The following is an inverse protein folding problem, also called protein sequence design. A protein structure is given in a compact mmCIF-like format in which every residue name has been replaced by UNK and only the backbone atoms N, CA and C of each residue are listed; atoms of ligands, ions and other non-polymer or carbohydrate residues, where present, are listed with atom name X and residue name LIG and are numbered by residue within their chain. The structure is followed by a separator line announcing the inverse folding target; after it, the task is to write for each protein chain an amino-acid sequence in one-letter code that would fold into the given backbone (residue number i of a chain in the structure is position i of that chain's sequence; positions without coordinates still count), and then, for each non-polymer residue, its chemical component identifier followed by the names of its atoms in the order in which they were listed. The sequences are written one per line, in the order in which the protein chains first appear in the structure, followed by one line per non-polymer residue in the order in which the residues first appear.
data_IF_659787202832
#
_entry.id   IF_659787202832
#
_cell.length_a   1.000
_cell.length_b   1.000
_cell.length_c   1.000
_cell.angle_alpha   90.00
_cell.angle_beta   90.00
_cell.angle_gamma   90.00
#
_symmetry.space_group_name_H-M   'P 1'
#
loop_
_entity.id
_entity.type
_entity.pdbx_description
1 polymer ?
#
# COMPACT_ATOMS: atom_id res chain seq x y z
N UNK A 1 4.24 13.47 -0.77
CA UNK A 1 3.57 14.51 -1.05
C UNK A 1 3.03 14.74 -2.68
N UNK A 2 4.09 15.13 -3.68
CA UNK A 2 3.86 15.19 -5.02
C UNK A 2 3.03 13.98 -5.41
N UNK A 3 3.19 12.73 -5.04
CA UNK A 3 2.44 11.27 -5.68
C UNK A 3 0.67 11.32 -5.16
N UNK A 4 0.26 11.85 -3.90
CA UNK A 4 -0.84 12.34 -3.47
C UNK A 4 -1.57 13.12 -4.10
N UNK A 5 -0.93 14.01 -4.38
CA UNK A 5 -1.80 15.24 -5.16
C UNK A 5 -1.56 14.97 -6.98
N UNK A 6 -1.12 13.56 -7.29
CA UNK A 6 -1.09 13.53 -8.37
C UNK A 6 -1.91 12.20 -8.34
N UNK A 7 -2.87 11.53 -7.43
CA UNK A 7 -3.83 10.57 -7.65
C UNK A 7 -4.95 11.35 -7.67
N UNK A 8 -5.46 12.41 -7.10
CA UNK A 8 -6.09 13.23 -6.99
C UNK A 8 -6.39 14.20 -8.38
N UNK A 9 -5.24 14.35 -8.53
CA UNK A 9 -5.52 15.05 -9.80
C UNK A 9 -5.83 13.99 -11.32
N UNK A 10 -5.22 13.18 -11.42
CA UNK A 10 -5.95 11.78 -11.99
C UNK A 10 -7.01 11.37 -11.93
N UNK A 11 -7.81 11.82 -11.19
CA UNK A 11 -9.14 11.15 -10.75
C UNK A 11 -9.37 9.40 -10.19
N UNK A 12 -8.10 9.15 -9.62
CA UNK A 12 -7.86 8.01 -9.07
C UNK A 12 -9.13 7.76 -7.70
N UNK A 13 -8.97 9.02 -6.62
CA UNK A 13 -9.55 9.17 -5.84
C UNK A 13 -9.76 9.92 -5.73
N UNK A 14 -11.37 10.35 -4.83
CA UNK A 14 -12.03 11.64 -4.17
C UNK A 14 -11.49 11.99 -2.94
N UNK A 15 -11.72 13.67 -2.78
CA UNK A 15 -11.27 14.47 -2.24
C UNK A 15 -11.87 14.06 -0.37
N UNK A 16 -12.30 13.53 -0.26
CA UNK A 16 -12.82 12.61 0.94
C UNK A 16 -11.75 11.66 1.03
N UNK A 17 -11.24 11.04 0.53
CA UNK A 17 -10.28 9.90 0.73
C UNK A 17 -9.19 10.31 1.53
N UNK A 18 -8.78 10.09 2.43
CA UNK A 18 -7.60 10.43 3.60
C UNK A 18 -6.45 10.08 2.59
N UNK A 19 -5.40 10.75 3.14
CA UNK A 19 -4.17 10.23 2.36
C UNK A 19 -3.01 10.57 3.26
N UNK A 20 -2.33 9.67 3.78
CA UNK A 20 -0.94 9.77 4.95
C UNK A 20 0.00 9.49 4.16
N UNK A 21 1.26 9.80 4.32
CA UNK A 21 2.64 9.55 4.61
C UNK A 21 3.06 9.07 5.10
N UNK A 22 3.30 7.80 5.82
CA UNK A 22 3.70 7.47 6.90
C UNK A 22 5.44 6.51 6.84
N UNK A 23 6.46 6.54 8.24
CA UNK A 23 7.66 6.06 7.81
C UNK A 23 7.75 5.99 9.55
N UNK A 24 9.25 5.44 9.03
CA UNK A 24 9.79 4.50 10.34
C UNK A 24 11.10 3.79 10.14
N UNK A 25 11.83 3.33 10.86
CA UNK A 25 13.09 2.89 10.55
C UNK A 25 12.94 1.31 10.48
N UNK A 26 12.42 0.94 9.32
CA UNK A 26 11.39 -0.55 9.19
C UNK A 26 10.04 -0.27 8.56
N UNK A 27 9.45 -1.41 8.20
CA UNK A 27 7.96 -1.55 7.38
C UNK A 27 7.24 -1.76 8.86
N UNK A 28 7.46 -2.06 9.55
CA UNK A 28 6.99 -2.53 10.94
C UNK A 28 6.48 -1.46 11.77
N UNK A 29 7.66 -0.56 11.80
CA UNK A 29 7.05 0.88 12.55
C UNK A 29 6.84 1.94 11.72
N UNK A 30 7.06 1.99 9.77
CA UNK A 30 6.16 2.93 9.33
C UNK A 30 4.91 2.39 9.23
N UNK A 31 4.52 1.11 9.24
CA UNK A 31 2.64 0.27 9.32
C UNK A 31 2.17 0.75 10.28
N UNK A 32 2.38 0.80 11.63
CA UNK A 32 2.35 1.23 12.86
C UNK A 32 2.23 2.67 12.90
N UNK A 33 2.53 3.16 12.37
CA UNK A 33 2.77 4.66 12.47
C UNK A 33 1.00 5.20 11.91
N UNK A 34 0.38 4.26 10.84
CA UNK A 34 -0.36 4.22 9.87
C UNK A 34 -1.80 4.57 11.50
N UNK A 35 -2.59 5.55 10.53
CA UNK A 35 -3.69 5.43 11.55
C UNK A 35 -4.89 4.70 11.75
N UNK A 36 -5.00 3.20 11.95
CA UNK A 36 -5.54 2.40 10.84
C UNK A 36 -6.32 2.31 12.15
N UNK A 37 -7.82 2.06 11.55
CA UNK A 37 -8.82 1.34 12.80
C UNK A 37 -9.39 0.14 12.98
N UNK A 38 -10.06 -0.46 13.37
CA UNK A 38 -10.63 -1.30 13.63
C UNK A 38 -11.52 -2.10 12.16
N UNK A 39 -10.68 -3.40 11.90
CA UNK A 39 -11.64 -4.02 10.58
C UNK A 39 -11.28 -3.68 9.25
N UNK A 40 -9.96 -2.87 8.98
CA UNK A 40 -9.58 -2.29 8.27
C UNK A 40 -8.49 -3.42 7.59
N UNK A 41 -8.37 -3.34 6.24
CA UNK A 41 -7.27 -3.88 5.36
C UNK A 41 -6.64 -3.53 4.60
N UNK A 42 -5.02 -4.06 4.14
CA UNK A 42 -4.20 -3.74 3.61
C UNK A 42 -4.17 -4.37 1.74
N UNK A 43 -4.52 -3.37 1.42
CA UNK A 43 -4.50 -3.73 0.05
C UNK A 43 -3.19 -3.40 -0.99
N UNK A 44 -2.88 -4.35 -1.23
CA UNK A 44 -0.95 -4.31 -2.30
C UNK A 44 -1.56 -4.74 -3.85
N UNK A 45 -1.35 -3.84 -4.62
CA UNK A 45 -1.23 -4.02 -6.18
C UNK A 45 0.21 -4.55 -6.45
N UNK A 46 0.00 -5.50 -6.95
CA UNK A 46 1.60 -5.81 -7.90
C UNK A 46 1.84 -5.54 -8.94
N UNK A 47 2.55 -5.00 -9.31
CA UNK A 47 3.36 -4.36 -10.35
C UNK A 47 4.22 -5.69 -11.66
N UNK A 48 3.64 -6.06 -12.54
CA UNK A 48 4.06 -6.70 -12.88
C UNK A 48 5.53 -6.75 -13.92
N UNK A 49 6.50 -7.56 -13.56
CA UNK A 49 7.82 -7.46 -14.74
C UNK A 49 7.48 -9.13 -15.55
N UNK A 50 6.92 -8.33 -16.56
CA UNK A 50 6.36 -9.31 -17.87
C UNK A 50 5.70 -10.34 -17.08
N UNK A 51 4.92 -10.98 -18.99
CA UNK A 51 3.89 -11.68 -18.79
C UNK A 51 3.42 -12.74 -17.64
N UNK A 52 4.58 -13.61 -16.96
CA UNK A 52 4.26 -14.86 -15.90
C UNK A 52 4.05 -13.80 -14.39
N UNK A 53 4.14 -12.91 -14.26
CA UNK A 53 4.35 -12.18 -13.15
C UNK A 53 3.08 -11.13 -12.37
N UNK A 54 1.48 -12.01 -12.30
CA UNK A 54 0.79 -10.64 -12.23
C UNK A 54 0.14 -11.09 -11.13
N UNK A 55 1.23 -11.77 -10.22
CA UNK A 55 1.01 -11.60 -8.57
C UNK A 55 2.19 -11.85 -7.45
N UNK A 56 3.68 -11.57 -8.49
CA UNK A 56 4.57 -11.22 -7.40
C UNK A 56 4.71 -10.07 -6.77
N UNK A 57 4.55 -9.70 -5.59
CA UNK A 57 5.15 -8.82 -4.81
C UNK A 57 6.57 -8.06 -4.77
N UNK A 58 7.24 -8.73 -5.16
CA UNK A 58 8.50 -8.16 -5.36
C UNK A 58 9.20 -8.38 -3.70
N UNK A 59 10.35 -8.06 -3.70
CA UNK A 59 11.18 -7.95 -2.58
C UNK A 59 10.33 -6.55 -1.15
N UNK A 60 9.73 -5.69 -1.94
CA UNK A 60 9.10 -4.68 -1.08
C UNK A 60 7.95 -4.87 -0.38
N UNK A 61 6.89 -5.28 -1.50
CA UNK A 61 5.76 -5.90 -0.73
C UNK A 61 5.83 -7.48 0.01
N UNK A 62 6.84 -8.27 -0.21
CA UNK A 62 7.18 -9.26 0.18
C UNK A 62 7.10 -8.88 1.79
N UNK A 63 7.98 -7.79 1.94
CA UNK A 63 8.71 -7.01 3.75
C UNK A 63 7.29 -7.07 4.14
N UNK A 64 6.79 -5.34 3.13
CA UNK A 64 5.39 -5.39 4.01
C UNK A 64 4.21 -6.37 4.55
N UNK A 65 4.11 -7.37 3.49
CA UNK A 65 3.43 -8.42 3.84
C UNK A 65 3.70 -8.95 5.37
N UNK A 66 4.98 -9.24 5.77
CA UNK A 66 5.28 -10.08 7.10
C UNK A 66 5.03 -9.06 8.23
N UNK A 67 4.78 -7.84 8.31
CA UNK A 67 4.90 -7.00 9.14
C UNK A 67 3.84 -6.43 9.01
N UNK A 68 2.35 -6.93 8.47
CA UNK A 68 1.03 -6.13 8.15
C UNK A 68 0.32 -6.12 9.65
N UNK A 69 0.13 -5.03 10.40
CA UNK A 69 -0.92 -5.14 11.75
C UNK A 69 -2.17 -5.56 11.33
N UNK A 70 -2.52 -5.40 10.04
CA UNK A 70 -4.26 -5.81 9.66
C UNK A 70 -4.04 -6.79 8.16
N UNK A 71 -5.24 -7.45 7.83
CA UNK A 71 -5.21 -8.28 7.14
C UNK A 71 -4.97 -7.70 5.57
N UNK A 72 -3.91 -8.48 5.08
CA UNK A 72 -3.51 -8.68 3.63
C UNK A 72 -4.26 -8.88 2.42
N UNK A 73 -4.69 -8.12 1.48
CA UNK A 73 -4.89 -8.27 0.10
C UNK A 73 -4.18 -8.32 -0.91
N UNK A 74 -3.95 -9.22 -1.78
CA UNK A 74 -2.82 -8.91 -3.04
C UNK A 74 -3.79 -8.98 -4.14
N UNK A 75 -4.06 -7.56 -5.21
CA UNK A 75 -4.85 -7.38 -6.45
C UNK A 75 -3.45 -7.47 -7.23
N UNK A 76 -3.72 -8.24 -8.03
CA UNK A 76 -3.03 -8.76 -9.22
C UNK A 76 -3.21 -7.61 -10.41
N UNK A 77 -2.15 -7.37 -10.84
CA UNK A 77 -1.93 -6.38 -12.11
C UNK A 77 -1.48 -6.16 -13.56
#
# INVERSE_FOLDING_TARGET
RAMQEQLRTDGVVDRDVQLQVVSGNGWDQALDDAEWEDGEILALGTSPRGDVARVFLGSRGTKILRVSPVPVVVLPG
#
